data_IF_267911142829
#
_entry.id   IF_267911142829
#
_cell.length_a   1.000
_cell.length_b   1.000
_cell.length_c   1.000
_cell.angle_alpha   90.00
_cell.angle_beta   90.00
_cell.angle_gamma   90.00
#
_symmetry.space_group_name_H-M   'P 1'
#
loop_
_entity.id
_entity.type
_entity.pdbx_description
1 polymer ?
#
# COMPACT_ATOMS: atom_id res chain seq x y z
N UNK A 1 -40.42 26.90 -24.31
CA UNK A 1 -41.71 27.05 -24.96
C UNK A 1 -42.83 25.84 -23.78
N UNK A 2 -42.67 24.57 -23.83
CA UNK A 2 -43.52 24.18 -22.48
C UNK A 2 -43.02 23.97 -21.79
N UNK A 3 -41.54 23.78 -20.65
CA UNK A 3 -40.60 24.09 -19.62
C UNK A 3 -40.85 25.83 -19.35
N UNK A 4 -40.85 26.31 -20.23
CA UNK A 4 -41.41 27.98 -19.90
C UNK A 4 -42.59 28.30 -19.51
N UNK A 5 -43.50 27.91 -20.21
CA UNK A 5 -45.07 27.92 -19.74
C UNK A 5 -45.40 27.16 -18.31
N UNK A 6 -45.00 26.28 -18.18
CA UNK A 6 -44.46 25.43 -17.02
C UNK A 6 -43.94 26.24 -15.52
N UNK A 7 -42.60 26.52 -15.74
CA UNK A 7 -41.61 27.21 -14.99
C UNK A 7 -43.18 28.64 -14.38
N UNK A 8 -43.23 29.62 -15.28
CA UNK A 8 -44.00 30.38 -15.37
C UNK A 8 -45.81 30.14 -14.34
N UNK A 9 -45.90 28.80 -14.92
CA UNK A 9 -47.23 29.01 -14.25
C UNK A 9 -47.47 28.50 -12.67
N UNK A 10 -45.74 27.61 -12.37
CA UNK A 10 -45.60 27.01 -11.31
C UNK A 10 -44.97 28.40 -10.49
N UNK A 11 -44.64 29.81 -11.00
CA UNK A 11 -43.81 30.69 -10.58
C UNK A 11 -45.29 31.53 -10.11
N UNK A 12 -46.50 31.64 -11.23
CA UNK A 12 -47.94 32.37 -10.57
C UNK A 12 -48.73 31.47 -9.34
N UNK A 13 -48.66 30.62 -9.67
CA UNK A 13 -49.43 29.28 -8.66
C UNK A 13 -48.83 29.10 -7.35
N UNK A 14 -46.96 29.30 -7.13
CA UNK A 14 -46.14 29.65 -6.16
C UNK A 14 -46.46 27.98 -5.73
N UNK A 15 -46.88 27.31 -4.91
CA UNK A 15 -46.37 26.22 -4.21
C UNK A 15 -47.77 24.99 -5.06
N UNK A 16 -48.92 25.45 -5.72
CA UNK A 16 -50.10 24.88 -6.31
C UNK A 16 -50.80 24.93 -5.44
N UNK A 17 -50.80 25.22 -4.32
CA UNK A 17 -52.39 25.57 -3.95
C UNK A 17 -53.50 26.44 -3.56
N UNK A 18 -53.27 26.94 -5.03
CA UNK A 18 -54.48 27.73 -5.21
C UNK A 18 -54.51 29.21 -4.27
N UNK A 19 -53.51 29.40 -3.76
CA UNK A 19 -53.16 30.66 -3.22
C UNK A 19 -53.55 32.33 -3.74
N UNK A 20 -53.36 32.36 -5.13
CA UNK A 20 -53.67 33.17 -5.87
C UNK A 20 -55.20 33.60 -5.97
N UNK A 21 -55.69 31.87 -6.28
CA UNK A 21 -57.24 32.07 -6.52
C UNK A 21 -57.78 32.62 -5.03
N UNK A 22 -57.48 32.05 -4.25
CA UNK A 22 -57.72 32.60 -2.80
C UNK A 22 -57.53 33.93 -2.39
N UNK A 23 -56.81 34.33 -2.86
CA UNK A 23 -56.27 35.53 -3.27
C UNK A 23 -57.59 36.51 -3.98
N UNK A 24 -57.12 36.48 -5.49
CA UNK A 24 -58.93 36.65 -5.78
C UNK A 24 -60.06 36.48 -4.82
N UNK A 25 -60.43 35.62 -4.82
CA UNK A 25 -61.76 35.48 -3.70
C UNK A 25 -61.50 36.35 -2.76
N UNK A 26 -60.87 36.87 -1.88
CA UNK A 26 -60.54 37.67 -1.07
C UNK A 26 -60.70 39.18 -1.27
N UNK A 27 -60.31 39.26 -2.27
CA UNK A 27 -60.06 40.68 -3.11
C UNK A 27 -61.57 41.11 -4.26
N UNK A 28 -61.96 40.12 -4.45
CA UNK A 28 -62.97 40.10 -4.97
C UNK A 28 -64.43 40.41 -3.65
N UNK A 29 -64.32 39.25 -2.41
CA UNK A 29 -65.34 39.84 -1.45
C UNK A 29 -65.24 41.03 -0.69
N UNK A 30 -64.30 41.57 -0.72
CA UNK A 30 -63.74 42.78 -0.11
C UNK A 30 -64.00 44.14 -1.03
N UNK A 31 -64.16 44.02 -2.17
CA UNK A 31 -65.08 45.19 -3.53
C UNK A 31 -66.42 44.86 -3.37
N UNK A 32 -66.84 43.47 -3.04
CA UNK A 32 -68.23 43.34 -2.98
C UNK A 32 -68.90 44.08 -1.74
N UNK A 33 -68.50 44.02 -0.13
CA UNK A 33 -68.17 44.33 0.52
C UNK A 33 -68.57 45.90 1.05
N UNK A 34 -67.53 46.55 0.00
CA UNK A 34 -67.43 48.14 -0.70
C UNK A 34 -68.56 48.59 -0.68
N UNK A 35 -69.05 47.77 -2.12
CA UNK A 35 -70.16 47.89 -3.07
C UNK A 35 -71.70 47.98 -2.89
N UNK A 36 -71.88 47.10 -1.75
CA UNK A 36 -73.17 46.75 -1.08
C UNK A 36 -73.37 47.39 -0.06
N UNK A 37 -75.22 47.86 -0.39
CA UNK A 37 -75.47 48.69 0.89
C UNK A 37 -75.97 47.82 2.27
N UNK A 38 -75.78 46.34 1.87
CA UNK A 38 -76.18 45.47 2.58
C UNK A 38 -75.11 44.88 3.31
N UNK A 39 -74.98 44.48 4.58
CA UNK A 39 -74.10 43.31 4.89
C UNK A 39 -73.24 41.91 4.53
N UNK A 40 -72.46 41.81 4.79
CA UNK A 40 -72.12 40.38 4.02
C UNK A 40 -72.63 39.49 5.12
N UNK A 41 -73.37 38.54 4.67
CA UNK A 41 -73.66 36.85 5.43
C UNK A 41 -72.59 36.76 6.14
N UNK A 42 -73.16 36.30 7.45
CA UNK A 42 -71.83 35.51 8.54
C UNK A 42 -71.56 34.22 8.30
N UNK A 43 -71.62 33.85 7.63
CA UNK A 43 -71.38 32.57 6.54
C UNK A 43 -69.88 32.62 5.30
N UNK A 44 -70.46 33.82 4.72
CA UNK A 44 -69.67 34.37 3.64
C UNK A 44 -68.22 35.10 4.46
N UNK A 45 -68.65 35.91 5.52
CA UNK A 45 -67.15 36.35 6.36
C UNK A 45 -66.59 35.19 6.97
N UNK A 46 -67.42 34.08 7.64
CA UNK A 46 -66.48 33.09 7.72
C UNK A 46 -65.41 32.24 7.27
N UNK A 47 -66.35 32.15 6.04
CA UNK A 47 -65.69 31.65 4.74
C UNK A 47 -64.28 32.30 4.12
N UNK A 48 -64.36 33.37 4.19
CA UNK A 48 -63.25 34.50 3.81
C UNK A 48 -61.68 34.88 5.12
N UNK A 49 -62.71 35.15 6.43
CA UNK A 49 -61.60 34.61 7.69
C UNK A 49 -60.78 33.09 6.97
N UNK A 50 -61.58 32.28 7.11
CA UNK A 50 -60.70 30.63 7.04
C UNK A 50 -60.10 31.03 5.82
N UNK A 51 -60.43 32.08 4.59
CA UNK A 51 -59.35 31.85 3.57
C UNK A 51 -58.05 32.47 4.37
N UNK A 52 -58.47 33.51 4.53
CA UNK A 52 -57.12 34.38 5.48
C UNK A 52 -56.41 34.07 5.96
N UNK A 53 -56.28 33.05 6.68
CA UNK A 53 -55.54 32.15 8.06
C UNK A 53 -55.25 31.31 7.32
N UNK A 54 -55.53 31.31 6.34
CA UNK A 54 -54.67 30.15 5.08
C UNK A 54 -53.74 30.07 4.69
N UNK A 55 -54.17 31.77 3.70
CA UNK A 55 -52.97 32.28 3.19
C UNK A 55 -51.81 33.28 4.18
N UNK A 56 -52.10 33.24 5.37
CA UNK A 56 -51.33 33.78 6.36
C UNK A 56 -50.20 32.91 6.84
N UNK A 57 -50.67 31.56 7.00
CA UNK A 57 -50.14 30.46 7.28
C UNK A 57 -49.20 29.66 6.34
N UNK A 58 -49.47 30.08 5.00
CA UNK A 58 -48.86 29.59 3.42
C UNK A 58 -47.71 30.69 3.74
N UNK A 59 -47.84 31.95 4.28
CA UNK A 59 -46.72 33.11 3.71
C UNK A 59 -45.69 32.74 4.62
N UNK A 60 -46.23 32.69 5.88
CA UNK A 60 -45.08 31.71 7.17
C UNK A 60 -44.34 30.75 6.85
N UNK A 61 -45.14 29.71 5.89
CA UNK A 61 -44.42 28.36 5.93
C UNK A 61 -43.21 29.34 4.67
N UNK A 62 -43.92 29.84 3.54
CA UNK A 62 -42.70 29.92 2.34
C UNK A 62 -41.54 31.37 2.89
N UNK A 63 -41.52 31.87 3.73
CA UNK A 63 -40.60 32.73 4.92
C UNK A 63 -39.63 31.84 5.10
N UNK A 64 -40.23 30.54 6.15
CA UNK A 64 -39.24 29.50 6.57
C UNK A 64 -38.49 28.64 5.67
N UNK A 65 -39.08 28.27 4.64
CA UNK A 65 -38.51 27.24 3.54
C UNK A 65 -37.22 28.20 3.21
N UNK A 66 -37.74 29.72 2.24
CA UNK A 66 -36.55 30.86 1.87
C UNK A 66 -35.83 30.96 2.66
N UNK A 67 -35.71 31.15 4.01
CA UNK A 67 -34.35 30.84 5.41
C UNK A 67 -34.06 29.46 5.61
N UNK A 68 -34.65 28.10 5.68
CA UNK A 68 -34.10 26.84 5.53
C UNK A 68 -33.25 26.45 4.24
N UNK A 69 -33.57 27.54 3.00
CA UNK A 69 -33.35 26.76 1.57
C UNK A 69 -32.07 27.76 1.51
N UNK A 70 -31.49 29.13 2.19
CA UNK A 70 -30.55 29.80 2.11
C UNK A 70 -29.15 29.51 3.31
N UNK A 71 -29.96 28.75 4.31
CA UNK A 71 -29.00 27.81 5.17
C UNK A 71 -28.36 26.67 4.45
N UNK A 72 -29.03 25.80 3.56
CA UNK A 72 -28.70 24.76 3.04
C UNK A 72 -27.89 25.17 1.99
N UNK A 73 -28.34 25.95 1.16
CA UNK A 73 -26.93 26.79 0.02
C UNK A 73 -26.12 26.80 0.91
N UNK A 74 -26.02 27.55 1.93
CA UNK A 74 -24.42 28.09 2.57
C UNK A 74 -23.70 26.90 3.03
N UNK A 75 -24.45 25.71 3.82
CA UNK A 75 -23.82 24.67 3.81
C UNK A 75 -23.53 23.91 2.93
N UNK A 76 -24.06 23.81 1.51
CA UNK A 76 -23.44 23.43 0.41
C UNK A 76 -22.29 23.82 0.08
N UNK A 77 -21.78 25.18 0.12
CA UNK A 77 -20.60 26.21 -0.29
C UNK A 77 -19.77 25.83 0.20
N UNK A 78 -20.21 25.48 1.43
CA UNK A 78 -18.70 24.69 2.79
C UNK A 78 -18.20 23.44 2.14
N UNK A 79 -19.64 22.80 1.91
CA UNK A 79 -19.04 21.42 1.69
C UNK A 79 -18.32 21.22 0.38
N UNK A 80 -18.61 22.18 -0.43
CA UNK A 80 -17.89 22.13 -1.85
C UNK A 80 -16.39 22.53 -1.68
N UNK A 81 -16.16 23.57 -0.86
CA UNK A 81 -15.13 24.00 -0.56
C UNK A 81 -14.15 22.81 0.18
N UNK A 82 -14.72 22.12 1.21
CA UNK A 82 -14.00 21.01 1.45
C UNK A 82 -13.95 20.05 0.94
N UNK A 83 -14.37 19.60 -0.17
CA UNK A 83 -14.21 18.52 -1.05
C UNK A 83 -13.01 18.91 -1.86
N UNK A 84 -13.06 20.23 -2.61
CA UNK A 84 -12.19 20.79 -3.10
C UNK A 84 -10.71 20.73 -2.43
N UNK A 85 -10.49 20.97 -1.12
CA UNK A 85 -9.44 20.93 -0.58
C UNK A 85 -8.61 19.54 -0.38
N UNK A 86 -9.80 18.48 0.03
CA UNK A 86 -9.52 17.91 0.09
C UNK A 86 -9.01 16.66 -1.41
N UNK A 87 -9.49 17.01 -2.07
CA UNK A 87 -9.11 17.01 -3.53
C UNK A 87 -7.93 17.23 -3.98
N UNK A 88 -7.27 18.41 -3.81
CA UNK A 88 -5.91 18.75 -3.87
C UNK A 88 -5.14 18.36 -2.96
N UNK A 89 -5.16 18.23 -1.99
CA UNK A 89 -4.50 17.05 -0.69
C UNK A 89 -4.09 15.06 -1.32
N UNK A 90 -5.18 14.75 -2.11
CA UNK A 90 -4.98 13.67 -2.97
C UNK A 90 -4.17 13.76 -4.19
N UNK A 91 -4.60 14.82 -4.68
CA UNK A 91 -3.92 15.27 -6.12
C UNK A 91 -2.42 15.13 -5.30
N UNK A 92 -1.53 15.65 -4.60
CA UNK A 92 -0.44 15.87 -4.04
C UNK A 92 0.04 14.83 -3.66
N UNK A 93 -0.80 13.90 -2.74
CA UNK A 93 -0.31 12.69 -2.24
C UNK A 93 -0.14 11.40 -3.40
N UNK A 94 -0.81 11.71 -4.55
CA UNK A 94 -0.53 11.23 -5.59
C UNK A 94 0.52 10.78 -6.53
N UNK A 95 0.98 12.58 -6.49
CA UNK A 95 2.00 12.77 -6.87
C UNK A 95 3.67 12.27 -5.81
N UNK A 96 2.98 12.07 -5.33
CA UNK A 96 4.43 11.60 -4.33
C UNK A 96 4.08 10.15 -4.10
N UNK A 97 3.40 9.72 -4.59
CA UNK A 97 3.30 8.02 -4.54
C UNK A 97 3.91 7.85 -6.08
N UNK A 98 3.68 8.60 -6.91
CA UNK A 98 4.55 8.68 -8.27
C UNK A 98 5.70 8.54 -8.01
N UNK A 99 6.34 9.30 -7.59
CA UNK A 99 7.95 9.76 -7.26
C UNK A 99 8.39 8.38 -6.40
N UNK A 100 7.74 7.89 -5.52
CA UNK A 100 8.13 6.80 -4.82
C UNK A 100 8.17 5.70 -5.28
N UNK A 101 7.34 5.37 -6.54
CA UNK A 101 7.15 4.44 -7.24
C UNK A 101 8.44 4.13 -8.26
N UNK A 102 8.39 5.29 -8.99
CA UNK A 102 9.85 5.58 -10.24
C UNK A 102 10.92 5.40 -9.14
N UNK A 103 11.26 5.40 -7.67
CA UNK A 103 12.35 5.51 -7.56
C UNK A 103 12.61 3.77 -6.71
N UNK A 104 11.50 3.09 -6.47
CA UNK A 104 11.54 1.67 -6.42
C UNK A 104 11.95 1.03 -7.61
N UNK A 105 11.89 1.33 -8.92
CA UNK A 105 11.50 0.65 -9.98
C UNK A 105 13.11 0.82 -9.61
N UNK A 106 13.78 1.90 -10.00
CA UNK A 106 15.36 1.57 -10.20
C UNK A 106 16.07 0.95 -8.98
N UNK A 107 16.03 1.18 -7.93
CA UNK A 107 15.83 0.29 -7.00
C UNK A 107 15.83 -1.59 -7.38
N UNK A 108 14.91 -1.86 -7.07
CA UNK A 108 14.71 -3.23 -8.21
C UNK A 108 15.84 -3.65 -9.25
N UNK A 109 15.45 -2.06 -10.44
CA UNK A 109 16.13 -2.93 -11.43
C UNK A 109 17.83 -2.76 -10.97
N UNK A 110 18.59 -2.34 -9.95
CA UNK A 110 19.49 -2.45 -9.36
C UNK A 110 19.92 -3.74 -8.72
N UNK A 111 18.63 -3.99 -7.83
CA UNK A 111 19.04 -5.52 -7.04
C UNK A 111 19.14 -6.81 -8.25
N UNK A 112 18.23 -6.62 -9.10
CA UNK A 112 18.28 -7.41 -10.23
C UNK A 112 19.86 -7.70 -10.94
N UNK A 113 20.38 -6.53 -11.28
CA UNK A 113 21.63 -6.50 -11.98
C UNK A 113 22.66 -7.16 -10.67
N UNK A 114 22.47 -6.64 -9.31
CA UNK A 114 23.49 -7.09 -8.31
C UNK A 114 23.26 -8.83 -8.25
N UNK A 115 22.57 -9.20 -8.21
CA UNK A 115 21.87 -10.58 -8.07
C UNK A 115 22.53 -11.46 -9.11
N UNK A 116 22.42 -10.84 -10.45
CA UNK A 116 22.51 -11.27 -11.75
C UNK A 116 24.51 -11.37 -11.75
N UNK A 117 25.12 -10.44 -10.77
CA UNK A 117 26.71 -10.32 -10.95
C UNK A 117 26.89 -11.41 -9.83
N UNK A 118 25.99 -11.51 -9.08
CA UNK A 118 26.63 -12.46 -7.76
C UNK A 118 26.01 -14.01 -8.28
N UNK A 119 25.40 -14.49 -9.33
CA UNK A 119 25.06 -15.68 -9.62
C UNK A 119 26.54 -15.77 -10.53
N UNK A 120 27.12 -15.01 -11.15
CA UNK A 120 28.34 -14.61 -12.08
C UNK A 120 29.64 -15.49 -11.28
N UNK A 121 29.84 -14.15 -10.29
CA UNK A 121 30.38 -14.92 -9.32
C UNK A 121 30.79 -15.66 -8.44
N UNK A 122 29.82 -16.51 -8.67
CA UNK A 122 29.45 -17.88 -7.67
C UNK A 122 29.21 -19.26 -8.65
N UNK A 123 29.21 -18.77 -10.06
CA UNK A 123 29.86 -19.80 -10.83
C UNK A 123 31.35 -19.33 -11.60
N UNK A 124 31.54 -18.09 -10.94
CA UNK A 124 33.29 -18.53 -11.65
C UNK A 124 34.59 -19.15 -10.14
N UNK A 125 33.60 -18.79 -9.21
CA UNK A 125 34.21 -19.81 -8.19
C UNK A 125 34.06 -21.16 -8.09
N UNK A 126 32.93 -21.61 -8.55
CA UNK A 126 32.98 -23.21 -8.60
C UNK A 126 33.77 -23.71 -9.47
N UNK A 127 34.03 -23.20 -10.45
CA UNK A 127 34.93 -23.63 -11.85
C UNK A 127 35.99 -23.40 -11.01
N UNK A 128 37.10 -22.43 -10.28
CA UNK A 128 38.12 -22.33 -9.93
C UNK A 128 38.59 -23.17 -8.79
N UNK A 129 37.26 -23.41 -8.33
CA UNK A 129 37.49 -24.61 -7.26
C UNK A 129 37.41 -26.14 -7.42
N UNK A 130 36.86 -26.42 -8.86
CA UNK A 130 36.88 -27.30 -9.21
C UNK A 130 38.62 -27.69 -9.97
N UNK A 131 39.19 -26.87 -10.51
CA UNK A 131 40.32 -26.35 -11.20
C UNK A 131 41.24 -26.84 -10.06
N UNK A 132 41.20 -25.86 -8.78
CA UNK A 132 42.09 -25.91 -7.93
C UNK A 132 42.04 -27.56 -7.08
N UNK A 133 40.88 -28.27 -7.01
CA UNK A 133 40.99 -30.02 -6.40
C UNK A 133 41.49 -30.50 -7.51
N UNK A 134 41.09 -30.61 -8.99
CA UNK A 134 42.18 -31.40 -10.30
C UNK A 134 43.79 -30.95 -9.80
N UNK A 135 44.10 -29.86 -9.53
CA UNK A 135 45.73 -29.64 -9.61
C UNK A 135 46.13 -30.12 -8.05
N UNK A 136 45.31 -29.95 -7.57
CA UNK A 136 45.31 -30.96 -6.51
C UNK A 136 45.56 -32.23 -6.22
N UNK A 137 44.69 -32.98 -7.33
CA UNK A 137 44.52 -34.70 -7.36
C UNK A 137 45.66 -35.03 -7.58
N UNK A 138 46.27 -33.52 -8.77
CA UNK A 138 47.35 -34.00 -10.11
C UNK A 138 48.87 -33.94 -9.05
N UNK A 139 48.94 -33.55 -8.23
CA UNK A 139 50.06 -33.24 -7.51
C UNK A 139 50.09 -34.43 -6.23
N UNK A 140 49.13 -34.60 -5.54
CA UNK A 140 49.32 -36.09 -4.76
C UNK A 140 49.16 -36.84 -5.99
N UNK A 141 48.92 -37.31 -7.12
CA UNK A 141 49.49 -38.55 -7.66
C UNK A 141 50.94 -38.13 -8.78
N UNK A 142 51.50 -36.98 -8.82
CA UNK A 142 52.66 -37.05 -8.56
C UNK A 142 53.50 -37.02 -7.60
N UNK A 143 53.39 -36.76 -6.04
CA UNK A 143 53.97 -37.43 -5.27
C UNK A 143 54.18 -38.48 -4.74
N UNK A 144 53.21 -39.60 -4.99
CA UNK A 144 52.74 -40.84 -5.07
C UNK A 144 53.87 -41.53 -6.15
N UNK A 145 53.94 -41.00 -7.31
CA UNK A 145 54.56 -41.72 -8.78
C UNK A 145 56.56 -41.17 -7.87
N UNK A 146 56.98 -40.12 -7.28
CA UNK A 146 57.80 -39.40 -6.35
C UNK A 146 58.22 -40.57 -5.11
N UNK A 147 57.58 -40.82 -4.44
CA UNK A 147 57.56 -41.53 -3.46
C UNK A 147 57.99 -42.90 -3.91
N UNK A 148 57.57 -43.58 -4.70
CA UNK A 148 57.80 -44.72 -5.69
C UNK A 148 59.21 -45.09 -6.19
N UNK A 149 59.61 -44.02 -6.77
CA UNK A 149 60.35 -43.79 -7.34
C UNK A 149 61.75 -43.20 -6.62
N UNK A 150 61.47 -43.08 -5.94
CA UNK A 150 62.43 -42.31 -4.45
C UNK A 150 63.07 -43.79 -4.11
N UNK A 151 62.03 -45.05 -3.66
CA UNK A 151 61.83 -46.19 -3.05
C UNK A 151 62.65 -47.32 -3.55
N UNK A 152 62.66 -47.02 -5.64
CA UNK A 152 63.07 -47.76 -6.47
C UNK A 152 64.53 -47.58 -6.37
N UNK A 153 65.25 -46.17 -6.25
CA UNK A 153 66.64 -45.70 -6.01
C UNK A 153 66.94 -46.05 -4.91
N UNK A 154 66.33 -46.07 -3.94
CA UNK A 154 66.92 -46.87 -2.30
C UNK A 154 67.11 -48.21 -2.39
N UNK A 155 66.01 -48.80 -3.27
CA UNK A 155 66.09 -50.28 -3.44
C UNK A 155 67.46 -50.31 -4.38
N UNK A 156 67.64 -49.84 -5.11
CA UNK A 156 68.68 -50.33 -6.40
C UNK A 156 70.48 -49.88 -5.34
N UNK A 157 70.48 -48.80 -4.35
CA UNK A 157 71.69 -48.27 -3.66
C UNK A 157 71.26 -49.66 -2.25
N UNK A 158 70.30 -50.47 -2.27
CA UNK A 158 70.23 -51.46 -1.22
C UNK A 158 70.95 -52.51 -2.10
N UNK A 159 70.70 -53.09 -2.97
CA UNK A 159 71.13 -54.02 -3.98
C UNK A 159 72.71 -53.90 -4.26
N UNK A 160 73.16 -52.63 -3.98
CA UNK A 160 74.71 -52.40 -3.97
C UNK A 160 75.44 -52.74 -2.63
N UNK A 161 74.66 -52.54 -1.18
CA UNK A 161 75.28 -53.12 0.00
C UNK A 161 74.77 -54.17 0.48
N UNK A 162 73.80 -54.91 -0.25
CA UNK A 162 73.31 -56.25 -0.34
C UNK A 162 74.85 -57.38 -0.95
N UNK A 163 75.68 -56.90 -0.69
CA UNK A 163 77.05 -58.06 -0.74
C UNK A 163 77.76 -57.99 0.80
N UNK A 164 77.22 -57.66 1.93
CA UNK A 164 78.31 -58.32 2.91
C UNK A 164 77.04 -57.64 4.49
N UNK A 165 77.35 -58.87 5.16
CA UNK A 165 76.72 -59.53 6.56
C UNK A 165 75.35 -59.50 6.53
N UNK A 166 75.24 -61.11 6.29
CA UNK A 166 75.28 -62.14 7.69
C UNK A 166 75.38 -62.06 8.79
N UNK A 167 74.56 -61.08 9.70
CA UNK A 167 74.25 -62.06 11.00
C UNK A 167 72.94 -61.22 11.96
N UNK A 168 72.27 -62.09 12.10
CA UNK A 168 71.05 -61.41 12.46
C UNK A 168 70.70 -61.23 14.15
N UNK A 169 69.78 -60.20 13.87
CA UNK A 169 68.49 -59.67 14.92
C UNK A 169 67.44 -60.61 15.32
N UNK A 170 67.21 -61.08 17.06
CA UNK A 170 66.00 -61.54 16.66
C UNK A 170 66.35 -60.40 18.53
N UNK A 171 65.91 -59.10 18.85
CA UNK A 171 65.01 -59.05 19.69
C UNK A 171 64.22 -58.19 20.04
N UNK A 172 63.10 -58.32 20.76
CA UNK A 172 61.87 -57.09 20.59
C UNK A 172 62.21 -56.41 22.57
N UNK A 173 61.98 -55.01 22.11
CA UNK A 173 61.77 -54.45 23.44
C UNK A 173 61.45 -52.88 23.19
N UNK A 174 60.78 -52.26 23.53
CA UNK A 174 59.81 -51.75 24.01
C UNK A 174 59.52 -50.21 24.22
N UNK A 175 58.36 -49.78 24.88
CA UNK A 175 57.98 -48.80 25.34
C UNK A 175 58.08 -47.29 24.79
N UNK A 176 56.70 -47.00 24.47
CA UNK A 176 55.77 -46.14 25.29
C UNK A 176 56.34 -44.21 25.82
N UNK A 177 55.42 -43.45 25.44
CA UNK A 177 55.73 -41.83 25.88
C UNK A 177 54.18 -41.49 25.62
N UNK A 178 53.57 -41.36 26.19
CA UNK A 178 52.11 -40.26 26.38
C UNK A 178 52.17 -39.31 26.50
N UNK A 179 51.34 -38.50 26.25
CA UNK A 179 50.44 -36.95 27.09
C UNK A 179 51.24 -36.01 26.27
N UNK A 180 50.10 -35.22 25.62
CA UNK A 180 49.65 -33.42 26.25
C UNK A 180 48.35 -33.38 25.64
N UNK A 181 47.93 -32.87 26.52
CA UNK A 181 46.14 -32.01 26.30
C UNK A 181 45.65 -31.06 25.89
N UNK A 182 44.27 -30.63 25.87
CA UNK A 182 44.16 -29.27 25.94
C UNK A 182 43.62 -28.22 24.91
N UNK A 183 42.60 -28.33 24.87
CA UNK A 183 41.18 -27.29 25.57
C UNK A 183 41.17 -25.88 25.43
N UNK A 184 40.16 -25.43 24.34
CA UNK A 184 39.46 -25.04 24.35
C UNK A 184 37.86 -24.46 23.88
N UNK A 185 36.71 -25.34 23.98
CA UNK A 185 35.77 -24.47 24.91
C UNK A 185 35.24 -23.23 23.99
N UNK A 186 33.77 -23.39 23.66
CA UNK A 186 32.66 -22.31 24.23
C UNK A 186 32.78 -21.39 22.99
N UNK A 187 31.39 -21.39 22.64
CA UNK A 187 30.47 -20.21 23.19
C UNK A 187 29.47 -19.53 21.87
N UNK A 188 28.18 -19.34 22.22
CA UNK A 188 27.25 -18.60 21.32
C UNK A 188 26.36 -19.10 20.60
N UNK A 189 25.56 -19.78 20.29
CA UNK A 189 24.33 -19.31 19.95
C UNK A 189 23.80 -18.00 20.19
N UNK A 190 23.62 -17.27 18.84
CA UNK A 190 22.20 -16.58 18.64
C UNK A 190 22.23 -15.91 17.40
N UNK A 191 21.17 -16.50 16.64
CA UNK A 191 20.17 -15.72 15.47
C UNK A 191 18.65 -16.12 15.30
N UNK A 192 18.23 -15.49 16.60
CA UNK A 192 16.48 -15.35 16.21
C UNK A 192 16.26 -14.80 15.83
N UNK A 193 14.70 -15.05 14.59
CA UNK A 193 14.08 -14.17 14.38
C UNK A 193 14.13 -12.83 13.37
N UNK A 194 13.66 -13.25 12.16
CA UNK A 194 13.46 -12.38 11.22
C UNK A 194 12.28 -12.50 10.75
N UNK A 195 10.76 -12.57 11.10
CA UNK A 195 9.98 -12.98 10.56
C UNK A 195 8.77 -12.06 11.31
N UNK A 196 8.91 -10.68 11.04
CA UNK A 196 7.19 -9.53 10.60
C UNK A 196 8.13 -8.41 9.65
#
# INVERSE_FOLDING_TARGET
MKEDVLVRKLLADGEGTGEERRFLQLMSFFRDVKKSENDPKTAEAIKMLKNLDSLVLSAQKSIQIAEMNRQQAAEFEEVVKEVEAEIEKRVDSIEDAKKELAAARIVKKRLIEIRDEFERQHERQRILEAKISERRNQMLALNIVLYNFNRFIQADDEDLETEMDDDGAKERDSQNRDDEQHSSKDVKSRAASIEH
#
